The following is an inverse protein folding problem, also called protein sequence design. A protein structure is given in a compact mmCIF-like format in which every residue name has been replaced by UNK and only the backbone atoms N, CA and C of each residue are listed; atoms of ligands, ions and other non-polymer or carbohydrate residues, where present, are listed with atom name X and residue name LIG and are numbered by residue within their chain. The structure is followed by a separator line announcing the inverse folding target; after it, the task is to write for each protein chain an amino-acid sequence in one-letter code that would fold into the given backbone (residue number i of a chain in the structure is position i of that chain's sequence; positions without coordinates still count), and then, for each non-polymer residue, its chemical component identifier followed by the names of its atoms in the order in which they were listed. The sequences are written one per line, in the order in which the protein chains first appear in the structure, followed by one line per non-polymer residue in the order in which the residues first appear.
data_IF_380457470019
#
_entry.id   IF_380457470019
#
_cell.length_a   1.000
_cell.length_b   1.000
_cell.length_c   1.000
_cell.angle_alpha   90.00
_cell.angle_beta   90.00
_cell.angle_gamma   90.00
#
_symmetry.space_group_name_H-M   'P 1'
#
loop_
_entity.id
_entity.type
_entity.pdbx_description
1 polymer ?
#
# COMPACT_ATOMS: atom_id res chain seq x y z
N UNK A 1 51.81 -18.46 25.28
CA UNK A 1 51.33 -19.23 23.82
C UNK A 1 50.12 -19.16 23.71
N UNK A 2 49.42 -18.04 23.32
CA UNK A 2 48.19 -17.90 22.33
C UNK A 2 47.89 -16.72 21.78
N UNK A 3 47.63 -16.80 20.13
CA UNK A 3 48.10 -15.67 19.01
C UNK A 3 47.16 -14.63 19.71
N UNK A 4 47.20 -13.52 19.39
CA UNK A 4 46.72 -12.10 19.26
C UNK A 4 46.58 -12.19 17.74
N UNK A 5 45.10 -12.70 17.07
CA UNK A 5 45.44 -12.16 15.83
C UNK A 5 44.44 -10.79 15.27
N UNK A 6 45.40 -10.12 15.13
CA UNK A 6 45.09 -8.63 14.60
C UNK A 6 44.67 -8.71 13.43
N UNK A 7 43.47 -8.22 13.08
CA UNK A 7 42.31 -8.03 12.28
C UNK A 7 42.73 -6.61 11.65
N UNK A 8 43.74 -6.69 10.98
CA UNK A 8 43.93 -5.61 10.09
C UNK A 8 42.54 -5.05 9.27
N UNK A 9 42.01 -3.74 9.61
CA UNK A 9 40.40 -3.00 9.32
C UNK A 9 41.48 -2.86 7.79
N UNK A 10 40.71 -3.14 6.60
CA UNK A 10 40.88 -2.65 5.31
C UNK A 10 40.34 -1.14 5.59
N UNK A 11 40.82 0.00 5.97
CA UNK A 11 40.38 1.05 5.95
C UNK A 11 40.69 1.53 4.38
N UNK A 12 39.52 1.02 3.43
CA UNK A 12 39.58 1.55 2.65
C UNK A 12 39.01 3.25 2.79
N UNK A 13 39.88 4.05 2.14
CA UNK A 13 39.95 5.08 2.13
C UNK A 13 38.71 5.35 1.57
N UNK A 14 37.53 5.85 2.64
CA UNK A 14 36.15 6.59 2.01
C UNK A 14 36.88 7.93 1.92
N UNK A 15 37.16 8.67 1.70
CA UNK A 15 37.44 10.08 1.33
C UNK A 15 35.72 10.22 1.34
N UNK A 16 35.59 11.15 2.03
CA UNK A 16 34.07 11.48 2.75
C UNK A 16 33.25 11.84 1.35
N UNK A 17 32.20 11.53 0.41
CA UNK A 17 31.61 11.93 -0.54
C UNK A 17 30.93 13.16 -0.57
N UNK A 18 30.88 13.91 1.30
CA UNK A 18 29.75 14.61 1.65
C UNK A 18 29.51 15.97 0.59
N UNK A 19 30.56 16.57 0.19
CA UNK A 19 30.30 17.41 -1.18
C UNK A 19 29.84 16.58 -1.97
N UNK A 20 29.23 15.79 -2.17
CA UNK A 20 28.52 15.12 -4.06
C UNK A 20 26.98 15.03 -2.98
N UNK A 21 27.31 14.70 -1.91
CA UNK A 21 25.29 14.38 -1.55
C UNK A 21 24.81 16.10 -1.18
N UNK A 22 25.90 16.65 -0.79
CA UNK A 22 25.28 18.55 -0.68
C UNK A 22 24.76 19.26 -1.96
N UNK A 23 25.03 18.49 -3.13
CA UNK A 23 25.25 18.72 -4.31
C UNK A 23 24.12 18.14 -5.03
N UNK A 24 23.91 16.90 -5.03
CA UNK A 24 22.68 16.21 -5.10
C UNK A 24 20.88 16.60 -4.60
N UNK A 25 21.45 17.18 -3.17
CA UNK A 25 20.12 17.37 -2.80
C UNK A 25 19.23 18.94 -3.21
N UNK A 26 20.85 19.90 -3.43
CA UNK A 26 20.88 21.19 -4.25
C UNK A 26 19.85 20.96 -5.58
N UNK A 27 20.62 20.00 -6.48
CA UNK A 27 20.06 19.58 -7.75
C UNK A 27 18.50 19.58 -7.55
N UNK A 28 18.47 18.58 -6.80
CA UNK A 28 16.92 17.92 -6.74
C UNK A 28 15.79 19.48 -6.08
N UNK A 29 16.74 20.05 -5.31
CA UNK A 29 15.70 21.16 -4.51
C UNK A 29 15.73 22.28 -5.78
N UNK A 30 16.07 21.94 -6.77
CA UNK A 30 16.19 23.25 -8.03
C UNK A 30 16.95 24.73 -7.02
N UNK A 31 17.70 24.69 -6.45
CA UNK A 31 18.69 25.47 -5.47
C UNK A 31 19.59 25.68 -6.18
N UNK A 32 20.28 24.93 -6.81
CA UNK A 32 22.01 24.86 -7.51
C UNK A 32 21.19 25.53 -8.95
N UNK A 33 20.42 25.45 -9.51
CA UNK A 33 20.15 26.79 -10.56
C UNK A 33 20.01 28.14 -9.99
N UNK A 34 19.66 28.48 -9.26
CA UNK A 34 19.71 29.64 -8.81
C UNK A 34 21.23 30.12 -8.43
N UNK A 35 21.89 29.30 -7.65
CA UNK A 35 23.54 29.31 -7.40
C UNK A 35 24.43 29.37 -8.58
N UNK A 36 24.12 28.82 -9.62
CA UNK A 36 24.85 28.84 -10.54
C UNK A 36 24.76 30.12 -11.69
N UNK A 37 23.68 30.58 -11.85
CA UNK A 37 22.92 31.93 -12.28
C UNK A 37 23.92 33.31 -11.73
N UNK A 38 24.66 33.08 -10.74
CA UNK A 38 24.94 33.98 -9.89
C UNK A 38 26.41 34.04 -10.31
N UNK A 39 27.02 33.02 -10.62
CA UNK A 39 28.59 32.81 -10.92
C UNK A 39 28.91 32.25 -11.97
N UNK A 40 28.12 32.60 -12.96
CA UNK A 40 28.21 32.62 -14.74
C UNK A 40 29.31 33.72 -14.81
N UNK A 41 31.01 33.02 -15.47
CA UNK A 41 31.29 34.06 -16.43
C UNK A 41 30.85 34.84 -17.88
N UNK A 42 31.41 36.11 -17.99
CA UNK A 42 30.69 36.52 -18.69
C UNK A 42 31.11 36.04 -20.25
N UNK A 43 31.98 35.03 -20.47
CA UNK A 43 32.46 34.35 -21.73
C UNK A 43 31.72 33.41 -21.76
N UNK A 44 31.46 32.67 -20.48
CA UNK A 44 30.27 31.12 -20.61
C UNK A 44 29.03 31.91 -21.22
N UNK A 45 28.32 33.50 -21.05
CA UNK A 45 27.34 33.62 -21.29
C UNK A 45 27.62 34.06 -22.83
N UNK A 46 28.71 34.55 -23.69
CA UNK A 46 28.70 34.38 -24.49
C UNK A 46 28.60 32.89 -26.06
N UNK A 47 29.64 32.23 -25.04
CA UNK A 47 29.84 30.77 -25.28
C UNK A 47 28.42 30.68 -25.75
N UNK A 48 27.38 30.29 -24.84
CA UNK A 48 26.54 29.75 -24.96
C UNK A 48 25.21 30.61 -25.76
N UNK A 49 25.52 32.14 -26.01
CA UNK A 49 24.83 32.77 -26.96
C UNK A 49 25.15 32.32 -28.31
N UNK A 50 26.75 32.03 -28.72
CA UNK A 50 27.07 31.74 -30.15
C UNK A 50 26.57 30.54 -30.49
N UNK A 51 27.18 29.71 -29.57
CA UNK A 51 26.57 28.02 -29.77
C UNK A 51 24.66 27.96 -30.18
N UNK A 52 23.71 28.89 -29.66
CA UNK A 52 22.48 29.20 -29.53
C UNK A 52 22.12 29.99 -30.93
N UNK A 53 22.78 30.71 -31.47
CA UNK A 53 23.23 31.36 -32.05
C UNK A 53 23.18 30.71 -33.69
N UNK A 54 24.25 29.69 -33.80
CA UNK A 54 24.31 28.63 -34.75
C UNK A 54 23.50 27.71 -35.27
N UNK A 55 22.92 27.02 -34.09
CA UNK A 55 21.75 26.28 -34.61
C UNK A 55 20.58 27.22 -34.87
N UNK A 56 20.07 28.14 -34.03
CA UNK A 56 19.46 28.90 -34.45
C UNK A 56 18.69 29.89 -35.49
N UNK A 57 19.96 29.39 -36.67
CA UNK A 57 20.30 29.97 -37.96
C UNK A 57 20.24 29.10 -39.20
N UNK A 58 20.54 27.70 -38.63
CA UNK A 58 20.22 26.58 -39.62
C UNK A 58 18.77 25.61 -40.05
N UNK A 59 17.90 26.44 -39.17
CA UNK A 59 16.67 25.65 -39.34
C UNK A 59 15.49 26.02 -39.94
N UNK A 60 15.51 27.37 -40.09
CA UNK A 60 13.99 28.14 -41.56
C UNK A 60 15.15 28.30 -42.89
N UNK A 61 15.59 27.53 -43.67
CA UNK A 61 15.28 28.24 -44.89
C UNK A 61 13.94 28.06 -45.88
N UNK A 62 13.09 27.53 -45.79
CA UNK A 62 11.62 27.41 -46.62
C UNK A 62 10.93 28.81 -46.07
N UNK A 63 11.13 29.36 -45.65
CA UNK A 63 9.94 30.78 -45.40
C UNK A 63 10.34 32.15 -46.08
N UNK A 64 11.67 32.61 -46.09
CA UNK A 64 12.11 33.84 -46.58
C UNK A 64 12.00 33.16 -48.06
N UNK A 65 11.83 32.08 -48.74
CA UNK A 65 11.68 32.01 -50.41
C UNK A 65 10.28 32.25 -50.86
N UNK A 66 9.03 31.71 -49.60
CA UNK A 66 7.81 31.94 -50.13
C UNK A 66 7.61 33.60 -50.18
N UNK A 67 8.24 34.35 -49.33
CA UNK A 67 8.04 36.17 -49.35
C UNK A 67 8.83 36.74 -50.47
N UNK A 68 9.81 35.71 -51.03
CA UNK A 68 10.98 36.45 -52.42
C UNK A 68 9.54 35.83 -53.67
N UNK A 69 9.14 34.88 -53.47
CA UNK A 69 7.90 34.40 -54.38
C UNK A 69 6.57 35.32 -54.68
N UNK A 70 6.71 35.57 -53.32
CA UNK A 70 4.91 36.81 -53.29
C UNK A 70 5.80 37.95 -53.80
N UNK A 71 6.56 38.58 -53.48
CA UNK A 71 7.11 39.72 -54.04
C UNK A 71 7.27 39.39 -55.53
N UNK A 72 7.87 38.62 -56.42
CA UNK A 72 8.00 38.09 -57.84
C UNK A 72 6.64 38.00 -58.00
N UNK A 73 6.00 37.76 -57.54
CA UNK A 73 4.58 37.27 -58.48
C UNK A 73 3.36 38.75 -58.64
N UNK A 74 4.15 39.88 -57.16
CA UNK A 74 4.04 41.47 -57.35
C UNK A 74 4.40 42.03 -58.09
N UNK A 75 5.40 41.83 -58.81
CA UNK A 75 5.78 41.90 -59.47
C UNK A 75 5.36 42.07 -60.86
N UNK A 76 5.34 40.97 -61.08
CA UNK A 76 4.94 40.21 -62.43
C UNK A 76 3.22 40.65 -62.25
N UNK A 77 2.74 41.11 -61.47
CA UNK A 77 1.03 41.43 -61.95
C UNK A 77 1.14 43.19 -62.04
N UNK A 78 2.02 43.64 -61.22
CA UNK A 78 2.74 45.33 -61.50
C UNK A 78 2.82 45.47 -62.82
N UNK A 79 4.18 44.51 -63.59
CA UNK A 79 4.74 44.34 -64.72
C UNK A 79 3.29 44.14 -66.17
N UNK A 80 2.35 43.86 -65.74
CA UNK A 80 1.19 44.09 -66.53
C UNK A 80 0.45 45.19 -66.92
N UNK A 81 0.69 46.05 -66.04
CA UNK A 81 0.41 47.53 -66.11
C UNK A 81 1.34 48.57 -66.46
N UNK A 82 3.21 48.57 -66.08
CA UNK A 82 4.24 48.92 -66.31
C UNK A 82 5.21 48.23 -66.88
N UNK A 83 5.25 47.87 -67.97
CA UNK A 83 6.40 46.73 -68.19
C UNK A 83 7.91 47.36 -67.95
N UNK A 84 8.03 48.64 -67.33
CA UNK A 84 9.64 49.23 -66.57
C UNK A 84 9.68 49.16 -65.04
N UNK A 85 8.30 48.34 -64.73
CA UNK A 85 8.47 48.45 -62.90
C UNK A 85 9.04 47.08 -62.80
N UNK A 86 9.93 47.69 -61.99
CA UNK A 86 10.71 46.39 -61.56
C UNK A 86 11.15 47.12 -59.87
N UNK A 87 11.04 45.94 -59.12
CA UNK A 87 11.81 46.46 -57.60
C UNK A 87 13.07 45.97 -57.09
N UNK A 88 13.72 46.80 -56.77
CA UNK A 88 15.16 46.58 -57.27
C UNK A 88 15.77 45.66 -56.15
N UNK A 89 16.75 44.78 -56.39
CA UNK A 89 17.13 43.44 -56.00
C UNK A 89 17.67 44.07 -54.64
N UNK A 90 17.92 44.95 -54.00
CA UNK A 90 18.55 45.22 -52.89
C UNK A 90 17.28 45.37 -52.00
N UNK A 91 16.04 45.71 -51.95
CA UNK A 91 15.04 45.49 -51.44
C UNK A 91 14.51 44.28 -51.18
N UNK A 92 15.14 43.34 -52.27
CA UNK A 92 14.27 41.62 -51.72
C UNK A 92 15.63 41.10 -50.70
N UNK A 93 17.23 41.38 -51.07
CA UNK A 93 18.21 40.87 -49.87
C UNK A 93 17.70 42.00 -48.66
N UNK A 94 17.01 43.37 -48.37
CA UNK A 94 16.80 43.80 -47.11
C UNK A 94 15.97 43.03 -46.70
N UNK A 95 14.64 42.22 -47.68
CA UNK A 95 13.64 41.75 -46.31
C UNK A 95 13.97 40.50 -46.16
N UNK A 96 15.05 39.98 -46.85
CA UNK A 96 15.74 38.65 -46.30
C UNK A 96 16.51 38.96 -45.42
N UNK A 97 17.56 39.43 -45.07
CA UNK A 97 17.93 40.08 -44.17
C UNK A 97 17.39 40.37 -42.74
N UNK A 98 16.05 41.32 -43.07
CA UNK A 98 15.84 41.55 -41.78
C UNK A 98 14.76 40.49 -41.78
N UNK A 99 14.52 39.14 -42.31
CA UNK A 99 13.45 38.20 -41.90
C UNK A 99 14.48 36.89 -40.92
N UNK A 100 15.54 36.93 -41.85
CA UNK A 100 16.78 36.21 -41.15
C UNK A 100 16.92 36.65 -39.59
N UNK A 101 16.79 38.10 -39.53
CA UNK A 101 17.56 38.38 -38.52
C UNK A 101 16.03 38.42 -37.09
N UNK A 102 15.18 39.03 -37.34
CA UNK A 102 14.11 38.71 -36.61
C UNK A 102 13.44 37.38 -35.93
N UNK A 103 13.68 35.91 -36.86
CA UNK A 103 13.69 34.50 -36.79
C UNK A 103 15.00 34.16 -35.84
N UNK A 104 15.87 34.50 -36.22
CA UNK A 104 16.99 34.00 -35.27
C UNK A 104 16.92 34.85 -34.16
N UNK A 105 16.82 35.95 -34.27
CA UNK A 105 16.37 36.69 -32.27
C UNK A 105 14.92 35.87 -31.80
N UNK A 106 13.96 35.26 -32.46
CA UNK A 106 13.00 34.74 -32.09
C UNK A 106 13.31 33.28 -31.32
N UNK A 107 13.95 32.72 -32.25
CA UNK A 107 15.03 31.36 -32.21
C UNK A 107 15.63 31.22 -30.99
N UNK A 108 16.27 32.16 -31.07
CA UNK A 108 17.19 32.39 -29.50
C UNK A 108 16.17 32.91 -28.31
N UNK A 109 15.24 33.43 -28.46
CA UNK A 109 14.52 33.99 -27.34
C UNK A 109 13.70 32.30 -27.00
N UNK A 110 13.19 31.67 -27.58
CA UNK A 110 12.98 30.03 -27.71
C UNK A 110 13.86 29.17 -26.92
N UNK A 111 14.66 29.25 -27.72
CA UNK A 111 15.90 28.58 -27.14
C UNK A 111 16.35 29.23 -26.05
N UNK A 112 16.71 30.27 -25.30
CA UNK A 112 16.60 31.01 -23.71
C UNK A 112 15.59 30.52 -23.30
N UNK A 113 14.27 30.46 -23.38
CA UNK A 113 13.40 29.43 -22.48
C UNK A 113 12.89 28.35 -22.62
N UNK A 114 13.87 27.72 -24.00
CA UNK A 114 13.54 25.91 -23.90
C UNK A 114 14.53 25.74 -23.00
N UNK A 115 16.15 26.26 -23.02
CA UNK A 115 17.50 25.79 -22.50
C UNK A 115 17.22 25.89 -20.70
N UNK A 116 17.06 24.77 -19.90
CA UNK A 116 17.98 24.36 -19.31
C UNK A 116 18.22 23.05 -20.19
N UNK A 117 19.55 23.38 -20.39
CA UNK A 117 20.32 22.38 -21.21
C UNK A 117 19.98 20.67 -20.45
N UNK A 118 19.83 19.96 -21.32
CA UNK A 118 19.48 18.56 -20.91
C UNK A 118 19.76 18.26 -19.40
N UNK A 119 19.10 17.46 -18.90
CA UNK A 119 19.78 17.41 -17.40
C UNK A 119 21.07 16.52 -17.50
N UNK A 120 21.53 15.54 -18.40
CA UNK A 120 22.45 14.64 -19.32
C UNK A 120 23.44 15.88 -19.14
N UNK A 121 23.61 17.17 -19.84
CA UNK A 121 24.50 17.56 -19.98
C UNK A 121 25.18 18.62 -18.62
N UNK A 122 23.76 19.19 -17.91
CA UNK A 122 24.28 20.34 -16.25
C UNK A 122 25.09 18.84 -15.67
N UNK A 123 24.79 17.75 -15.91
CA UNK A 123 25.78 16.51 -14.88
C UNK A 123 27.02 17.10 -15.37
N UNK A 124 27.50 16.88 -17.00
CA UNK A 124 28.88 17.20 -17.64
C UNK A 124 29.54 18.26 -17.22
N UNK A 125 28.59 19.38 -16.87
CA UNK A 125 29.21 20.64 -17.12
C UNK A 125 29.42 20.72 -15.25
N UNK A 126 28.66 20.60 -14.65
CA UNK A 126 28.29 20.75 -12.87
C UNK A 126 30.06 20.21 -12.56
N UNK A 127 30.28 19.10 -13.26
CA UNK A 127 31.88 18.24 -13.31
C UNK A 127 33.31 18.61 -13.09
N UNK A 128 32.58 19.75 -14.47
CA UNK A 128 33.47 20.47 -15.36
C UNK A 128 33.97 22.11 -14.91
N UNK A 129 32.85 22.32 -13.73
CA UNK A 129 33.44 23.85 -13.56
C UNK A 129 33.68 24.15 -11.63
N UNK A 130 33.72 22.31 -11.25
CA UNK A 130 34.36 22.35 -9.64
C UNK A 130 35.26 22.38 -8.91
N UNK A 131 36.25 23.55 -9.93
CA UNK A 131 37.59 23.77 -9.74
C UNK A 131 37.91 24.98 -10.38
N UNK A 132 38.78 25.59 -10.16
CA UNK A 132 39.41 26.97 -10.78
C UNK A 132 39.55 26.83 -12.09
N UNK A 133 39.08 27.39 -13.19
CA UNK A 133 40.14 27.18 -14.34
C UNK A 133 40.99 28.09 -14.49
N UNK A 134 42.00 27.20 -14.89
CA UNK A 134 43.33 27.65 -15.18
C UNK A 134 43.75 26.77 -16.63
N UNK A 135 42.36 26.97 -17.87
CA UNK A 135 42.92 27.33 -19.15
C UNK A 135 43.25 25.78 -19.61
N UNK A 136 44.07 26.22 -21.12
CA UNK A 136 43.46 26.08 -22.27
C UNK A 136 42.62 24.27 -22.61
N UNK A 137 42.53 23.96 -24.02
CA UNK A 137 42.23 22.97 -24.35
C UNK A 137 43.11 21.74 -24.32
N UNK A 138 42.29 20.77 -23.42
CA UNK A 138 42.95 19.42 -22.78
C UNK A 138 43.58 18.44 -23.86
N UNK A 139 45.51 18.12 -23.62
CA UNK A 139 45.05 16.91 -24.36
C UNK A 139 44.58 15.42 -24.08
N UNK A 140 44.94 14.72 -25.31
CA UNK A 140 44.77 13.22 -25.13
C UNK A 140 45.24 11.93 -24.09
N UNK A 141 46.41 12.76 -23.51
CA UNK A 141 46.86 12.00 -22.32
C UNK A 141 46.35 12.27 -21.14
N UNK A 142 45.15 13.06 -21.19
CA UNK A 142 44.54 13.41 -19.95
C UNK A 142 43.25 12.66 -20.07
N UNK A 143 42.64 12.46 -21.09
CA UNK A 143 41.64 12.03 -21.26
C UNK A 143 41.39 10.30 -20.75
N UNK A 144 42.25 9.55 -20.83
CA UNK A 144 42.25 8.20 -20.12
C UNK A 144 41.66 8.24 -18.77
N UNK A 145 42.60 9.36 -17.61
CA UNK A 145 42.00 9.18 -16.53
C UNK A 145 40.58 9.86 -15.89
N UNK A 146 40.12 10.82 -17.07
CA UNK A 146 38.74 11.23 -16.98
C UNK A 146 37.69 10.25 -17.05
N UNK A 147 38.06 9.48 -18.49
CA UNK A 147 37.33 8.41 -19.15
C UNK A 147 37.45 7.12 -17.95
N UNK A 148 38.49 7.05 -17.10
CA UNK A 148 38.06 6.24 -16.16
C UNK A 148 37.32 6.86 -14.99
N UNK A 149 37.56 7.84 -14.42
CA UNK A 149 36.64 8.30 -13.51
C UNK A 149 35.43 8.19 -13.90
N UNK A 150 34.93 8.65 -15.19
CA UNK A 150 33.75 8.81 -15.64
C UNK A 150 33.13 7.70 -15.33
N UNK A 151 33.91 6.20 -15.90
CA UNK A 151 32.95 5.18 -15.51
C UNK A 151 32.90 4.51 -14.49
N UNK A 152 34.34 4.97 -13.56
CA UNK A 152 33.77 4.72 -11.77
C UNK A 152 32.31 5.45 -11.68
N UNK A 153 32.33 6.73 -12.07
CA UNK A 153 31.19 7.64 -11.75
C UNK A 153 29.59 6.67 -12.35
N UNK A 154 29.80 6.44 -13.23
CA UNK A 154 29.03 5.71 -14.16
C UNK A 154 28.31 4.63 -13.46
N UNK A 155 29.41 3.52 -13.27
CA UNK A 155 29.18 2.28 -13.01
C UNK A 155 28.50 2.27 -11.55
N UNK A 156 29.00 3.35 -10.65
CA UNK A 156 27.90 3.51 -9.18
C UNK A 156 26.98 4.51 -9.66
N UNK A 157 26.03 4.89 -10.45
CA UNK A 157 25.28 5.66 -10.55
C UNK A 157 24.47 3.80 -11.09
N UNK A 158 24.59 3.37 -11.90
CA UNK A 158 23.98 2.57 -12.66
C UNK A 158 23.70 1.26 -11.47
N UNK A 159 25.03 1.51 -10.53
CA UNK A 159 24.70 0.40 -9.15
C UNK A 159 23.95 0.93 -8.59
N UNK A 160 23.42 1.99 -8.10
CA UNK A 160 22.63 2.53 -7.18
C UNK A 160 21.22 2.57 -7.89
N UNK A 161 20.95 3.21 -9.17
CA UNK A 161 19.60 2.78 -9.88
C UNK A 161 19.14 1.24 -9.93
N UNK A 162 20.06 0.51 -9.92
CA UNK A 162 19.78 -0.81 -9.90
C UNK A 162 19.37 -1.39 -8.61
N UNK A 163 20.08 -0.74 -7.88
CA UNK A 163 19.48 -1.37 -6.33
C UNK A 163 18.48 -0.74 -5.62
N UNK A 164 18.14 0.34 -5.99
CA UNK A 164 17.05 0.96 -5.74
C UNK A 164 15.70 0.53 -6.24
N UNK A 165 16.27 0.13 -7.97
CA UNK A 165 14.67 -0.74 -8.34
C UNK A 165 15.19 -2.17 -7.73
N UNK A 166 15.84 -3.17 -7.57
CA UNK A 166 15.82 -4.09 -6.51
C UNK A 166 15.13 -3.84 -5.45
N UNK A 167 15.28 -2.82 -4.35
CA UNK A 167 14.53 -2.35 -2.90
C UNK A 167 12.87 -2.25 -3.75
N UNK A 168 12.63 -1.36 -4.60
CA UNK A 168 11.32 -1.25 -4.99
C UNK A 168 10.81 -2.92 -5.38
N UNK A 169 11.31 -3.72 -6.22
CA UNK A 169 10.85 -4.96 -6.28
C UNK A 169 10.49 -5.62 -5.01
N UNK A 170 11.69 -5.59 -3.98
CA UNK A 170 11.32 -6.50 -2.97
C UNK A 170 9.94 -6.07 -2.47
N UNK A 171 10.13 -4.88 -1.77
CA UNK A 171 9.16 -4.09 -1.31
C UNK A 171 7.65 -4.38 -2.11
N UNK A 172 7.75 -4.59 -3.53
CA UNK A 172 5.97 -5.00 -4.33
C UNK A 172 6.31 -7.01 -3.94
N UNK A 173 7.13 -7.10 -4.00
CA UNK A 173 7.01 -8.97 -3.88
C UNK A 173 6.74 -9.12 -2.41
N UNK A 174 6.96 -8.28 -1.59
CA UNK A 174 6.38 -8.18 -0.21
C UNK A 174 4.79 -8.30 0.12
N UNK A 175 4.58 -7.16 -0.69
CA UNK A 175 3.42 -6.40 -0.92
C UNK A 175 2.07 -7.47 -1.86
N UNK A 176 2.85 -8.37 -2.09
CA UNK A 176 1.83 -9.12 -3.38
C UNK A 176 1.91 -10.27 -2.48
N UNK A 177 3.14 -11.13 -1.88
CA UNK A 177 2.69 -11.99 -0.72
C UNK A 177 1.26 -11.59 0.53
N UNK A 178 1.75 -10.51 0.87
CA UNK A 178 0.71 -10.28 2.07
C UNK A 178 -0.59 -10.16 1.31
N UNK A 179 -1.24 -9.94 0.11
CA UNK A 179 -2.09 -9.60 -1.00
C UNK A 179 -2.30 -11.33 -0.91
N UNK A 180 -1.30 -12.01 -1.07
CA UNK A 180 -1.68 -13.66 -1.63
C UNK A 180 -2.09 -14.51 -0.16
N UNK A 181 -1.48 -14.10 0.88
CA UNK A 181 -1.83 -14.95 2.04
C UNK A 181 -3.48 -14.10 2.32
N UNK A 182 -3.86 -12.97 2.21
CA UNK A 182 -4.85 -12.70 2.46
C UNK A 182 -6.27 -13.16 1.38
N UNK A 183 -5.81 -13.30 0.57
CA UNK A 183 -6.82 -13.97 -0.52
C UNK A 183 -6.71 -15.59 -0.52
N UNK A 184 -5.61 -15.84 0.02
CA UNK A 184 -5.84 -17.95 0.72
C UNK A 184 -6.82 -17.72 2.17
N UNK A 185 -6.64 -16.67 2.71
CA UNK A 185 -7.73 -16.98 3.48
C UNK A 185 -8.59 -16.29 3.14
N UNK A 186 -9.02 -15.39 2.66
CA UNK A 186 -10.64 -15.59 2.06
C UNK A 186 -11.05 -16.34 1.14
N UNK A 187 -10.23 -17.34 0.38
CA UNK A 187 -10.56 -18.50 -0.52
C UNK A 187 -11.04 -19.54 0.04
N UNK A 188 -10.23 -19.39 1.58
CA UNK A 188 -10.60 -20.54 2.46
C UNK A 188 -11.55 -20.26 3.51
N UNK A 189 -12.09 -19.01 3.22
CA UNK A 189 -13.72 -18.49 4.13
C UNK A 189 -14.66 -19.00 3.04
N UNK A 190 -15.52 -20.01 4.17
CA UNK A 190 -16.71 -20.42 3.14
C UNK A 190 -17.67 -19.39 2.85
N UNK A 191 -17.99 -19.89 1.69
CA UNK A 191 -19.08 -18.61 1.00
C UNK A 191 -20.32 -18.72 1.73
N UNK A 192 -20.96 -20.16 2.13
CA UNK A 192 -22.09 -20.21 3.06
C UNK A 192 -21.67 -19.35 4.51
N UNK A 193 -21.27 -19.03 4.75
CA UNK A 193 -20.56 -18.31 5.99
C UNK A 193 -21.20 -16.63 5.63
N UNK A 194 -20.16 -16.49 4.50
CA UNK A 194 -20.64 -15.02 4.01
C UNK A 194 -22.39 -15.00 3.82
N UNK A 195 -23.45 -15.91 3.00
CA UNK A 195 -24.49 -15.96 3.11
C UNK A 195 -25.10 -15.64 4.06
N UNK A 196 -24.83 -16.57 5.02
CA UNK A 196 -25.04 -16.48 6.64
C UNK A 196 -25.18 -15.46 7.09
N UNK A 197 -24.05 -14.60 7.14
CA UNK A 197 -23.78 -13.54 7.59
C UNK A 197 -24.54 -11.97 6.92
N UNK A 198 -24.57 -12.10 5.67
CA UNK A 198 -25.65 -11.24 5.29
C UNK A 198 -27.00 -11.33 5.61
N UNK A 199 -27.33 -12.41 5.86
CA UNK A 199 -28.88 -12.85 6.53
C UNK A 199 -29.15 -12.34 7.91
N UNK A 200 -27.68 -12.61 8.90
CA UNK A 200 -27.74 -12.10 9.94
C UNK A 200 -27.86 -10.38 10.07
N UNK A 201 -27.16 -9.76 9.29
CA UNK A 201 -26.56 -8.39 9.20
C UNK A 201 -28.65 -7.76 8.84
N UNK A 202 -29.41 -8.32 7.99
CA UNK A 202 -30.71 -7.61 8.09
C UNK A 202 -31.67 -8.18 9.25
N UNK A 203 -31.35 -9.52 10.15
CA UNK A 203 -32.22 -10.01 10.87
C UNK A 203 -31.60 -9.37 12.36
N UNK A 204 -30.24 -8.02 12.30
CA UNK A 204 -30.03 -7.65 13.40
C UNK A 204 -30.58 -5.58 12.81
N UNK A 205 -30.84 -5.48 11.80
CA UNK A 205 -31.27 -4.27 11.54
C UNK A 205 -32.49 -4.02 12.05
N UNK A 206 -33.43 -5.13 11.40
CA UNK A 206 -34.81 -5.29 11.91
C UNK A 206 -34.87 -5.29 13.72
N UNK A 207 -33.72 -5.76 14.27
CA UNK A 207 -33.98 -5.85 15.83
C UNK A 207 -33.79 -3.95 16.02
N UNK A 208 -32.67 -3.55 15.24
CA UNK A 208 -32.62 -1.74 15.73
C UNK A 208 -33.39 -1.19 15.31
N UNK A 209 -34.52 -1.62 14.58
CA UNK A 209 -35.32 -0.87 13.89
C UNK A 209 -37.13 -0.68 14.37
N UNK A 210 -37.36 -1.87 14.64
CA UNK A 210 -38.67 -2.46 15.50
C UNK A 210 -38.22 -3.51 16.62
N UNK A 211 -37.98 -2.95 17.99
CA UNK A 211 -38.01 -3.64 19.24
C UNK A 211 -39.52 -4.59 20.07
N UNK A 212 -40.46 -4.11 19.18
CA UNK A 212 -41.94 -3.84 19.92
C UNK A 212 -42.56 -5.16 18.82
N UNK A 213 -41.52 -5.54 17.64
CA UNK A 213 -42.19 -7.06 16.93
C UNK A 213 -41.22 -8.41 17.40
N UNK A 214 -42.56 -9.28 18.20
CA UNK A 214 -42.39 -10.13 18.86
C UNK A 214 -41.19 -11.37 18.22
N UNK A 215 -41.03 -11.16 17.27
CA UNK A 215 -39.95 -11.76 16.34
C UNK A 215 -38.64 -11.02 16.50
N UNK A 216 -38.37 -9.85 17.24
CA UNK A 216 -36.84 -9.33 17.20
C UNK A 216 -36.68 -9.18 19.21
N UNK A 217 -37.52 -9.98 19.33
CA UNK A 217 -36.87 -10.11 21.05
C UNK A 217 -35.83 -10.52 21.00
N UNK A 218 -34.76 -10.06 22.05
CA UNK A 218 -33.47 -10.22 22.17
C UNK A 218 -33.14 -11.50 21.78
N UNK A 219 -33.42 -12.76 22.91
CA UNK A 219 -33.02 -13.97 22.97
C UNK A 219 -33.65 -14.64 21.40
N UNK A 220 -34.51 -14.13 20.68
CA UNK A 220 -34.76 -14.76 20.18
C UNK A 220 -33.87 -14.33 18.11
N UNK A 221 -33.58 -12.93 18.55
CA UNK A 221 -32.23 -12.58 17.73
C UNK A 221 -31.13 -13.88 18.08
N UNK A 222 -30.85 -13.68 19.05
CA UNK A 222 -29.86 -14.64 19.39
C UNK A 222 -29.79 -16.16 18.99
N UNK A 223 -31.04 -16.70 19.40
CA UNK A 223 -31.55 -18.03 18.48
C UNK A 223 -31.47 -18.28 17.03
N UNK A 224 -31.53 -17.27 16.43
CA UNK A 224 -31.31 -16.81 15.03
C UNK A 224 -30.02 -16.78 14.76
N UNK A 225 -29.03 -16.24 15.19
CA UNK A 225 -27.70 -16.60 15.12
C UNK A 225 -27.22 -17.65 15.08
N UNK A 226 -27.40 -18.82 15.91
CA UNK A 226 -26.95 -19.84 16.41
C UNK A 226 -28.26 -20.51 15.45
N UNK A 227 -28.93 -20.72 14.73
CA UNK A 227 -29.58 -21.41 13.63
C UNK A 227 -28.82 -20.98 12.42
N UNK A 228 -28.43 -19.89 12.17
CA UNK A 228 -27.39 -19.55 10.78
C UNK A 228 -26.27 -20.31 11.33
N UNK A 229 -25.89 -20.67 11.91
CA UNK A 229 -24.39 -20.86 12.71
C UNK A 229 -24.98 -22.42 12.26
N UNK A 230 -25.44 -22.99 12.16
CA UNK A 230 -25.77 -24.83 12.30
C UNK A 230 -26.11 -24.90 10.71
N UNK A 231 -26.26 -23.53 9.69
CA UNK A 231 -26.46 -24.10 8.65
C UNK A 231 -25.09 -24.04 7.57
N UNK A 232 -23.70 -23.60 8.92
CA UNK A 232 -22.43 -24.06 7.85
C UNK A 232 -22.00 -25.20 7.76
N UNK A 233 -22.00 -25.69 6.72
CA UNK A 233 -21.18 -26.95 6.33
C UNK A 233 -20.09 -27.32 7.58
N UNK A 234 -19.26 -26.66 7.66
CA UNK A 234 -17.93 -26.85 8.99
C UNK A 234 -18.77 -26.80 10.64
N UNK A 235 -19.68 -25.95 10.54
CA UNK A 235 -19.49 -25.73 11.97
C UNK A 235 -21.10 -27.06 12.13
N UNK A 236 -21.92 -27.66 11.26
CA UNK A 236 -22.75 -28.34 11.81
C UNK A 236 -22.91 -29.62 12.38
N UNK A 237 -21.45 -30.37 12.27
CA UNK A 237 -21.24 -31.36 13.32
C UNK A 237 -20.91 -31.05 14.47
N UNK A 238 -21.00 -29.67 15.13
CA UNK A 238 -20.49 -29.22 15.89
C UNK A 238 -21.96 -28.60 16.78
N UNK A 239 -23.00 -28.33 16.14
CA UNK A 239 -24.46 -27.79 16.51
C UNK A 239 -25.15 -28.52 16.79
N UNK A 240 -24.73 -29.90 17.80
CA UNK A 240 -26.25 -30.79 18.22
C UNK A 240 -26.67 -29.98 19.13
N UNK A 241 -26.64 -29.03 19.81
CA UNK A 241 -26.75 -27.85 20.94
C UNK A 241 -26.22 -26.60 21.13
N UNK A 242 -26.55 -25.73 21.04
CA UNK A 242 -25.44 -25.08 21.17
C UNK A 242 -26.45 -23.69 22.44
N UNK A 243 -25.61 -22.59 22.82
CA UNK A 243 -26.02 -21.27 23.86
C UNK A 243 -24.99 -21.07 23.40
N UNK A 244 -25.71 -19.06 23.32
CA UNK A 244 -24.75 -18.07 23.94
C UNK A 244 -25.32 -18.01 25.57
N UNK A 245 -24.34 -17.79 26.20
CA UNK A 245 -24.00 -17.16 27.55
C UNK A 245 -23.49 -15.88 27.57
N UNK A 246 -24.11 -14.85 28.19
CA UNK A 246 -23.74 -13.66 28.54
C UNK A 246 -23.94 -13.06 30.01
N UNK A 247 -22.90 -12.77 30.32
CA UNK A 247 -22.71 -11.92 31.99
C UNK A 247 -24.18 -11.12 31.87
N UNK A 248 -24.70 -11.55 33.19
CA UNK A 248 -26.18 -10.55 33.52
C UNK A 248 -25.63 -9.43 34.29
N UNK A 249 -25.98 -8.28 34.12
CA UNK A 249 -25.41 -7.09 34.54
C UNK A 249 -25.81 -7.13 36.23
N UNK A 250 -27.21 -7.55 36.37
CA UNK A 250 -27.43 -7.70 37.95
C UNK A 250 -26.89 -8.33 38.96
N UNK A 251 -26.31 -9.73 38.41
CA UNK A 251 -26.36 -10.84 38.95
C UNK A 251 -24.59 -10.93 39.08
N UNK A 252 -24.15 -10.48 37.89
CA UNK A 252 -22.69 -10.72 37.62
C UNK A 252 -22.52 -12.75 37.16
N UNK A 253 -23.58 -13.29 37.00
CA UNK A 253 -23.11 -14.68 36.93
C UNK A 253 -23.66 -14.47 35.16
N UNK A 254 -22.99 -15.90 34.87
CA UNK A 254 -23.62 -16.03 33.34
C UNK A 254 -25.10 -16.64 32.86
N UNK A 255 -26.15 -16.19 32.37
CA UNK A 255 -26.98 -16.52 31.60
C UNK A 255 -27.17 -16.79 30.21
N UNK A 256 -28.20 -17.97 30.02
CA UNK A 256 -28.20 -18.20 28.64
C UNK A 256 -28.88 -17.21 28.28
N UNK A 257 -28.99 -16.57 27.07
CA UNK A 257 -29.77 -15.54 26.40
C UNK A 257 -29.89 -16.37 25.11
N UNK A 258 -29.28 -17.33 24.08
CA UNK A 258 -29.63 -17.66 23.44
C UNK A 258 -29.52 -19.21 23.34
N UNK A 259 -30.19 -20.00 22.25
CA UNK A 259 -30.32 -21.52 22.40
C UNK A 259 -30.12 -22.31 20.85
N UNK A 260 -29.66 -23.45 20.60
CA UNK A 260 -30.21 -23.96 19.38
C UNK A 260 -30.32 -25.56 19.81
N UNK A 261 -31.79 -25.63 19.89
CA UNK A 261 -31.91 -27.63 19.76
C UNK A 261 -31.73 -27.42 21.62
N UNK A 262 -32.34 -27.05 22.64
CA UNK A 262 -32.20 -27.27 23.93
C UNK A 262 -33.52 -26.96 24.45
N UNK A 263 -33.90 -28.10 25.35
CA UNK A 263 -35.08 -27.73 26.15
C UNK A 263 -35.43 -26.43 26.94
N UNK A 264 -36.48 -25.89 26.66
CA UNK A 264 -37.00 -25.01 27.07
C UNK A 264 -36.83 -24.72 28.88
N UNK A 265 -36.93 -25.74 29.40
CA UNK A 265 -36.94 -25.79 30.97
C UNK A 265 -35.42 -25.92 31.33
N UNK A 266 -34.52 -26.10 30.59
CA UNK A 266 -33.00 -26.22 31.09
C UNK A 266 -32.58 -24.76 31.03
N UNK A 267 -33.48 -23.64 30.36
CA UNK A 267 -32.90 -22.70 30.30
C UNK A 267 -33.12 -20.99 31.70
N UNK A 268 -34.32 -21.59 32.43
CA UNK A 268 -35.01 -20.53 33.16
C UNK A 268 -34.10 -20.88 34.61
N UNK A 269 -32.97 -21.68 34.77
CA UNK A 269 -32.89 -22.49 35.92
C UNK A 269 -31.13 -22.28 36.06
N UNK A 270 -29.98 -21.83 35.24
CA UNK A 270 -29.12 -22.40 35.48
C UNK A 270 -28.83 -20.88 35.13
N UNK A 271 -27.77 -19.86 36.41
CA UNK A 271 -27.32 -19.33 36.76
C UNK A 271 -25.59 -19.97 36.54
N UNK A 272 -24.48 -19.52 36.11
CA UNK A 272 -23.33 -19.76 36.60
C UNK A 272 -22.40 -18.65 36.81
N UNK A 273 -21.27 -18.87 37.82
CA UNK A 273 -20.98 -17.57 38.14
C UNK A 273 -19.30 -17.75 37.36
N UNK A 274 -18.31 -16.96 37.25
CA UNK A 274 -17.04 -16.88 36.28
C UNK A 274 -16.58 -17.45 37.40
N UNK A 275 -15.61 -18.20 36.58
CA UNK A 275 -14.62 -19.32 36.92
C UNK A 275 -15.23 -20.34 36.65
N UNK A 276 -16.83 -20.75 37.51
CA UNK A 276 -16.97 -21.73 37.73
C UNK A 276 -17.79 -22.67 36.52
N UNK A 277 -17.38 -24.31 36.10
CA UNK A 277 -17.95 -25.05 35.50
C UNK A 277 -17.50 -24.86 34.75
N UNK A 278 -17.37 -25.17 33.13
CA UNK A 278 -17.42 -24.79 31.45
C UNK A 278 -17.55 -23.49 30.82
N UNK A 279 -18.66 -23.13 31.03
CA UNK A 279 -18.48 -21.90 30.16
C UNK A 279 -17.95 -20.93 31.51
N UNK A 280 -17.88 -20.46 33.22
CA UNK A 280 -17.39 -19.66 33.83
C UNK A 280 -15.37 -19.75 33.22
N UNK A 281 -15.28 -21.13 33.11
CA UNK A 281 -13.65 -21.10 33.33
C UNK A 281 -13.53 -20.65 31.44
N UNK A 282 -14.02 -20.84 30.70
CA UNK A 282 -13.86 -20.35 29.11
C UNK A 282 -13.46 -18.85 29.34
N UNK A 283 -14.88 -18.26 29.82
CA UNK A 283 -14.64 -16.95 30.05
C UNK A 283 -13.53 -16.33 30.87
N UNK A 284 -12.82 -16.87 32.14
CA UNK A 284 -11.79 -16.43 32.73
C UNK A 284 -10.62 -16.68 32.08
N UNK A 285 -10.32 -17.88 31.28
CA UNK A 285 -9.03 -18.31 30.52
C UNK A 285 -9.37 -17.34 29.33
N UNK A 286 -10.23 -16.28 28.62
CA UNK A 286 -10.38 -15.87 27.49
C UNK A 286 -9.95 -16.56 26.66
N UNK A 287 -9.31 -18.28 26.21
CA UNK A 287 -9.27 -18.80 24.74
C UNK A 287 -10.28 -19.60 24.82
N UNK A 288 -10.22 -20.15 23.79
CA UNK A 288 -10.75 -21.14 23.17
C UNK A 288 -10.73 -22.31 23.70
N UNK A 289 -11.42 -23.50 24.31
CA UNK A 289 -11.46 -24.25 24.89
C UNK A 289 -12.00 -25.70 24.42
N UNK A 290 -11.49 -26.79 23.67
CA UNK A 290 -11.74 -27.93 23.25
C UNK A 290 -11.85 -29.04 23.95
N UNK A 291 -13.00 -29.51 24.37
CA UNK A 291 -12.41 -30.58 24.83
C UNK A 291 -13.75 -31.88 23.89
N UNK A 292 -12.41 -32.77 23.37
CA UNK A 292 -12.74 -33.83 22.48
C UNK A 292 -14.26 -34.95 23.31
N UNK A 293 -13.91 -34.94 24.53
CA UNK A 293 -14.76 -36.26 25.25
C UNK A 293 -14.57 -35.63 26.39
N UNK A 294 -15.85 -35.06 26.67
CA UNK A 294 -16.49 -34.94 28.37
C UNK A 294 -16.60 -36.00 29.10
N UNK A 295 -17.09 -36.69 28.67
CA UNK A 295 -16.37 -38.51 29.98
C UNK A 295 -14.82 -38.76 29.98
N UNK A 296 -14.27 -37.74 29.48
CA UNK A 296 -12.62 -38.00 30.14
C UNK A 296 -12.56 -37.00 31.26
N UNK A 297 -11.79 -37.66 31.82
CA UNK A 297 -10.94 -37.65 33.27
C UNK A 297 -10.75 -35.59 33.68
N UNK A 298 -9.86 -35.30 32.50
CA UNK A 298 -9.80 -33.55 32.16
C UNK A 298 -11.16 -33.01 32.18
N UNK A 299 -11.93 -33.47 31.45
CA UNK A 299 -13.13 -32.59 31.58
C UNK A 299 -14.15 -32.96 32.62
N UNK A 300 -13.98 -33.83 33.23
CA UNK A 300 -14.44 -34.28 34.93
C UNK A 300 -13.92 -33.14 35.95
N UNK A 301 -12.69 -33.10 36.24
CA UNK A 301 -11.72 -32.70 36.67
C UNK A 301 -11.28 -31.19 36.85
N UNK A 302 -11.08 -30.79 35.61
CA UNK A 302 -11.14 -29.34 35.26
C UNK A 302 -12.14 -28.73 34.54
N UNK A 303 -13.23 -28.95 34.27
CA UNK A 303 -14.27 -28.24 34.36
C UNK A 303 -15.98 -28.60 34.57
N UNK A 304 -15.56 -29.78 35.40
CA UNK A 304 -16.86 -30.46 36.19
C UNK A 304 -18.03 -30.81 35.74
N UNK A 305 -17.66 -31.39 34.66
CA UNK A 305 -18.51 -32.50 33.96
C UNK A 305 -19.16 -33.34 34.99
N UNK A 306 -20.17 -33.61 35.61
CA UNK A 306 -20.58 -34.73 36.11
C UNK A 306 -21.01 -35.94 35.00
N UNK A 307 -21.12 -37.07 35.95
CA UNK A 307 -21.54 -38.45 34.60
C UNK A 307 -23.46 -38.06 34.84
N UNK A 308 -23.97 -37.76 33.34
CA UNK A 308 -25.29 -37.80 33.06
C UNK A 308 -24.99 -38.47 31.62
N UNK A 309 -26.31 -39.62 31.79
CA UNK A 309 -26.66 -40.75 31.20
C UNK A 309 -27.75 -40.05 29.92
N UNK A 310 -28.03 -38.72 30.40
CA UNK A 310 -29.06 -38.12 29.80
C UNK A 310 -28.66 -37.32 28.99
N UNK A 311 -27.23 -36.78 28.66
CA UNK A 311 -26.24 -36.12 27.99
C UNK A 311 -26.34 -36.15 26.61
N UNK A 312 -26.86 -35.82 25.88
CA UNK A 312 -27.04 -36.09 24.20
C UNK A 312 -24.85 -35.41 23.28
N UNK A 313 -25.14 -35.00 24.01
CA UNK A 313 -23.33 -34.29 23.29
C UNK A 313 -22.46 -35.25 23.83
N UNK A 314 -21.35 -35.57 23.13
CA UNK A 314 -19.56 -36.27 23.75
C UNK A 314 -18.50 -34.88 23.50
N UNK A 315 -18.73 -33.91 22.54
CA UNK A 315 -17.40 -32.68 22.40
C UNK A 315 -18.35 -31.69 22.83
N UNK A 316 -17.08 -30.85 23.23
CA UNK A 316 -18.11 -29.34 23.78
C UNK A 316 -16.88 -28.89 23.17
N UNK A 317 -17.14 -27.21 22.58
CA UNK A 317 -16.12 -25.92 22.18
C UNK A 317 -16.95 -25.03 22.63
N UNK A 318 -15.82 -24.26 24.38
CA UNK A 318 -16.49 -23.13 24.60
C UNK A 318 -15.36 -21.67 23.90
N UNK A 319 -16.07 -21.04 23.23
CA UNK A 319 -15.25 -20.07 22.52
C UNK A 319 -15.97 -18.22 23.10
N UNK A 320 -15.12 -18.04 23.77
CA UNK A 320 -15.34 -16.33 24.65
C UNK A 320 -15.49 -15.80 23.33
N UNK A 321 -16.67 -14.37 24.19
CA UNK A 321 -17.11 -13.49 23.79
C UNK A 321 -16.56 -12.06 24.08
N UNK A 322 -15.20 -12.08 22.70
CA UNK A 322 -14.70 -10.96 23.32
C UNK A 322 -14.93 -9.65 22.63
N UNK A 323 -15.33 -8.67 23.20
CA UNK A 323 -15.04 -7.77 22.16
C UNK A 323 -14.13 -6.45 21.99
N UNK A 324 -14.16 -6.28 20.34
CA UNK A 324 -12.90 -5.92 20.23
C UNK A 324 -12.03 -4.76 20.74
N UNK A 325 -12.84 -4.07 21.42
CA UNK A 325 -12.88 -2.84 22.54
C UNK A 325 -12.67 -3.13 23.83
N UNK A 326 -12.71 -3.95 24.14
CA UNK A 326 -12.49 -4.53 25.46
C UNK A 326 -11.30 -5.59 25.74
N UNK A 327 -10.58 -5.69 26.84
CA UNK A 327 -10.10 -7.03 27.29
C UNK A 327 -10.60 -8.46 27.95
N UNK A 328 -11.99 -8.08 28.36
CA UNK A 328 -13.07 -8.75 28.92
C UNK A 328 -13.51 -9.53 28.23
N UNK A 329 -13.99 -11.06 28.60
CA UNK A 329 -15.18 -11.90 27.52
C UNK A 329 -16.38 -11.23 28.48
N UNK A 330 -17.47 -11.11 27.64
CA UNK A 330 -18.46 -10.73 28.31
C UNK A 330 -19.83 -11.68 28.11
N UNK A 331 -19.06 -12.70 27.97
CA UNK A 331 -20.24 -14.15 27.38
C UNK A 331 -19.14 -15.23 26.74
N UNK A 332 -19.91 -16.33 26.55
CA UNK A 332 -19.74 -17.46 26.04
C UNK A 332 -20.24 -18.16 25.17
N UNK A 333 -19.96 -18.45 23.81
CA UNK A 333 -20.57 -19.35 22.83
C UNK A 333 -19.82 -20.99 22.80
N UNK A 334 -20.98 -21.63 23.69
CA UNK A 334 -20.91 -23.06 23.76
C UNK A 334 -21.22 -24.15 22.72
N UNK A 335 -20.40 -24.70 21.85
CA UNK A 335 -20.79 -25.47 21.17
C UNK A 335 -20.62 -27.17 21.25
N UNK A 336 -21.86 -28.12 21.19
CA UNK A 336 -22.07 -29.73 21.89
C UNK A 336 -22.01 -29.72 20.55
N UNK A 337 -20.80 -30.84 20.70
CA UNK A 337 -20.85 -32.31 19.23
C UNK A 337 -21.28 -33.68 19.86
N UNK A 338 -22.19 -34.50 18.86
CA UNK A 338 -22.78 -35.88 19.15
C UNK A 338 -21.74 -36.62 18.85
N UNK A 339 -20.23 -36.17 18.60
CA UNK A 339 -19.09 -36.97 18.26
C UNK A 339 -18.07 -36.64 19.33
N UNK A 340 -17.22 -37.81 19.62
CA UNK A 340 -16.06 -37.21 20.09
C UNK A 340 -15.00 -36.42 18.53
N UNK A 341 -14.57 -35.41 19.33
CA UNK A 341 -14.09 -34.64 18.60
C UNK A 341 -12.43 -34.63 18.57
N UNK A 342 -11.56 -34.88 17.91
CA UNK A 342 -10.27 -35.06 17.32
C UNK A 342 -9.67 -33.86 17.83
N UNK A 343 -8.86 -33.76 18.50
CA UNK A 343 -7.67 -32.59 18.92
C UNK A 343 -6.74 -31.86 17.23
N UNK A 344 -7.18 -31.22 16.75
CA UNK A 344 -6.62 -30.56 15.67
C UNK A 344 -6.20 -28.78 15.75
N UNK A 345 -5.29 -28.78 15.73
CA UNK A 345 -5.12 -27.05 15.62
C UNK A 345 -5.70 -26.38 14.56
N UNK A 346 -5.15 -27.18 13.76
CA UNK A 346 -5.56 -26.32 12.04
C UNK A 346 -6.97 -26.31 11.83
N UNK A 347 -7.38 -27.34 12.42
CA UNK A 347 -9.29 -26.85 12.76
C UNK A 347 -9.96 -26.50 13.61
N UNK A 348 -9.47 -26.51 15.03
CA UNK A 348 -9.54 -25.30 15.77
C UNK A 348 -9.68 -23.80 15.37
N UNK A 349 -8.47 -23.57 14.63
CA UNK A 349 -8.09 -22.20 14.12
C UNK A 349 -9.18 -21.84 12.75
N UNK A 350 -9.37 -22.90 12.08
CA UNK A 350 -10.93 -22.52 11.30
C UNK A 350 -11.73 -22.32 11.97
N UNK A 351 -12.02 -22.60 12.77
CA UNK A 351 -13.45 -22.66 13.26
C UNK A 351 -13.49 -21.46 14.33
N UNK A 352 -12.13 -21.29 15.27
CA UNK A 352 -12.12 -19.75 15.54
C UNK A 352 -12.39 -18.48 14.94
N UNK A 353 -11.48 -19.15 13.36
CA UNK A 353 -11.75 -17.90 12.32
C UNK A 353 -13.36 -17.40 11.55
N UNK A 354 -14.41 -18.70 11.56
CA UNK A 354 -15.52 -18.61 10.89
C UNK A 354 -16.66 -18.18 12.13
N UNK A 355 -16.23 -18.45 13.81
CA UNK A 355 -16.68 -17.64 14.70
C UNK A 355 -16.66 -16.57 15.18
N UNK A 356 -15.65 -15.60 15.03
CA UNK A 356 -15.15 -14.49 14.72
C UNK A 356 -15.98 -13.22 14.71
N UNK A 357 -16.57 -13.43 13.33
CA UNK A 357 -17.56 -12.61 12.98
C UNK A 357 -19.13 -12.81 13.93
N UNK A 358 -19.16 -13.84 13.95
CA UNK A 358 -20.50 -14.18 14.60
C UNK A 358 -20.55 -13.70 16.43
N UNK A 359 -19.12 -13.67 16.82
CA UNK A 359 -18.57 -13.20 18.04
C UNK A 359 -19.12 -11.60 18.04
N UNK A 360 -18.49 -11.27 17.02
CA UNK A 360 -18.72 -9.55 17.13
C UNK A 360 -20.21 -9.09 16.63
N UNK A 361 -20.75 -10.16 15.65
CA UNK A 361 -21.84 -9.87 15.62
C UNK A 361 -22.99 -9.92 16.89
N UNK A 362 -22.79 -11.02 17.79
CA UNK A 362 -23.22 -11.03 19.59
C UNK A 362 -23.15 -10.06 20.20
N UNK A 363 -21.61 -9.59 20.33
CA UNK A 363 -21.29 -8.06 20.36
C UNK A 363 -22.42 -7.18 20.41
N UNK A 364 -22.73 -6.95 18.77
CA UNK A 364 -23.37 -5.51 18.48
C UNK A 364 -25.01 -5.60 19.16
N UNK A 365 -25.42 -6.73 18.71
CA UNK A 365 -27.11 -7.07 19.13
C UNK A 365 -27.04 -6.98 20.60
N UNK A 366 -26.06 -7.14 21.85
CA UNK A 366 -25.81 -6.68 22.98
C UNK A 366 -26.07 -4.84 22.88
N UNK A 367 -24.82 -4.74 22.77
CA UNK A 367 -24.56 -3.41 22.37
C UNK A 367 -25.95 -2.26 22.48
N UNK A 368 -26.89 -3.02 21.25
CA UNK A 368 -28.24 -2.49 21.04
C UNK A 368 -29.10 -3.19 21.88
N UNK A 369 -29.51 -3.80 22.89
CA UNK A 369 -30.01 -4.72 23.89
C UNK A 369 -30.49 -3.02 24.67
#
# INVERSE_FOLDING_TARGET
MRNSQKVKRNEKHTESLKPYDNLINQINDGRYIRLNRLKENWLTWIIKCMGNSFFALMIPLNYPLLIIAALVVVEKIYQSYDERFAIPFNLYLWVFIIYIAIYAFKAFIQQIQKNFVSKDIHLIWALNFKGKINNPFYSIESHGKYTEDFNKVLTYYAKAVTQSQIENYQLEINELHKMLERLKELSQFPNDVFESLSRLIEIVADYSQDKTNIRNQYNLVLDRILSEMSSIEILKPLMKQATIMLICEETGNLKIEGQYNIPNGVINSKEIAIGDKFAGKVIKGKELVWIGDVSKGEAKSTYGFEEDLSRVYKGIIGVPVVPKDKMDAIGVINLHSNAILDENDVEQYKIMKILEPYIQLIVSVNKLR
#
